data_IF_988178200597
#
_entry.id   IF_988178200597
#
_cell.length_a   1.000
_cell.length_b   1.000
_cell.length_c   1.000
_cell.angle_alpha   90.00
_cell.angle_beta   90.00
_cell.angle_gamma   90.00
#
_symmetry.space_group_name_H-M   'P 1'
#
loop_
_entity.id
_entity.type
_entity.pdbx_description
1 polymer ?
#
# COMPACT_ATOMS: atom_id res chain seq x y z
N UNK A 1 23.44 -60.20 5.47
CA UNK A 1 22.53 -58.98 5.61
C UNK A 1 22.72 -58.38 6.89
N UNK A 2 24.02 -56.98 7.10
CA UNK A 2 23.52 -57.05 8.52
C UNK A 2 22.13 -55.73 8.52
N UNK A 3 21.41 -56.49 9.40
CA UNK A 3 20.72 -55.30 9.61
C UNK A 3 20.91 -54.00 10.75
N UNK A 4 20.54 -53.09 9.82
CA UNK A 4 20.65 -51.55 10.72
C UNK A 4 19.96 -51.34 11.51
N UNK A 5 20.25 -51.69 12.87
CA UNK A 5 19.58 -51.32 13.89
C UNK A 5 18.86 -49.49 14.10
N UNK A 6 18.07 -49.58 13.78
CA UNK A 6 17.11 -47.95 14.13
C UNK A 6 16.99 -47.50 15.50
N UNK A 7 17.83 -46.49 15.80
CA UNK A 7 17.68 -46.20 16.89
C UNK A 7 16.22 -45.20 17.38
N UNK A 8 15.40 -45.67 18.22
CA UNK A 8 14.53 -44.61 18.11
C UNK A 8 14.77 -43.70 18.70
N UNK A 9 14.31 -42.73 19.14
CA UNK A 9 14.25 -41.18 19.77
C UNK A 9 13.90 -41.73 21.37
N UNK A 10 14.71 -41.04 22.29
CA UNK A 10 14.73 -40.64 23.83
C UNK A 10 13.19 -40.28 23.96
N UNK A 11 12.34 -40.43 24.67
CA UNK A 11 11.48 -39.84 25.35
C UNK A 11 12.34 -38.25 25.87
N UNK A 12 12.87 -37.98 26.27
CA UNK A 12 13.67 -36.83 27.15
C UNK A 12 14.24 -36.05 25.56
N UNK A 13 14.88 -36.90 24.51
CA UNK A 13 15.70 -36.09 23.20
C UNK A 13 14.04 -35.08 23.09
N UNK A 14 12.51 -35.80 22.61
CA UNK A 14 11.54 -35.22 22.58
C UNK A 14 10.98 -33.79 23.19
N UNK A 15 10.99 -34.42 24.59
CA UNK A 15 10.45 -33.34 25.52
C UNK A 15 11.84 -31.93 25.38
N UNK A 16 12.79 -32.05 25.25
CA UNK A 16 14.25 -30.77 24.72
C UNK A 16 13.91 -30.80 23.44
N UNK A 17 13.60 -31.03 22.78
CA UNK A 17 13.52 -30.55 21.44
C UNK A 17 11.95 -29.70 21.35
N UNK A 18 10.79 -30.43 21.89
CA UNK A 18 9.84 -29.15 22.43
C UNK A 18 9.91 -27.95 23.18
N UNK A 19 10.78 -28.26 23.65
CA UNK A 19 11.05 -27.33 24.90
C UNK A 19 11.92 -26.17 24.09
N UNK A 20 13.14 -26.16 23.71
CA UNK A 20 13.77 -25.94 22.46
C UNK A 20 12.81 -24.86 21.37
N UNK A 21 12.06 -25.82 20.25
CA UNK A 21 10.74 -25.18 19.73
C UNK A 21 10.18 -24.02 20.15
N UNK A 22 9.59 -23.90 21.26
CA UNK A 22 9.03 -23.09 22.03
C UNK A 22 9.53 -21.96 22.18
N UNK A 23 10.57 -22.43 22.64
CA UNK A 23 11.51 -20.93 22.94
C UNK A 23 11.73 -20.17 21.43
N UNK A 24 12.02 -20.96 20.86
CA UNK A 24 12.26 -20.18 19.04
C UNK A 24 10.93 -19.58 18.31
N UNK A 25 9.88 -20.34 18.78
CA UNK A 25 8.35 -20.15 18.60
C UNK A 25 8.16 -18.62 19.11
N UNK A 26 8.41 -18.48 20.79
CA UNK A 26 8.43 -17.43 21.37
C UNK A 26 9.13 -15.76 20.73
N UNK A 27 10.04 -15.96 20.42
CA UNK A 27 11.40 -14.70 20.17
C UNK A 27 10.96 -14.64 18.65
N UNK A 28 10.78 -15.72 17.65
CA UNK A 28 10.43 -15.74 16.48
C UNK A 28 8.95 -15.08 15.45
N UNK A 29 8.10 -15.01 16.33
CA UNK A 29 6.68 -15.55 15.77
C UNK A 29 6.26 -13.92 15.79
N UNK A 30 7.08 -12.65 16.80
CA UNK A 30 6.46 -11.42 16.93
C UNK A 30 7.25 -10.64 15.61
N UNK A 31 8.56 -11.26 15.37
CA UNK A 31 9.58 -10.55 13.92
C UNK A 31 8.88 -11.13 12.86
N UNK A 32 8.38 -12.30 12.69
CA UNK A 32 7.78 -12.47 11.69
C UNK A 32 6.46 -11.82 11.08
N UNK A 33 5.27 -11.69 12.07
CA UNK A 33 4.24 -10.91 12.50
C UNK A 33 4.47 -9.46 11.69
N UNK A 34 5.74 -8.80 12.04
CA UNK A 34 6.15 -7.51 12.06
C UNK A 34 6.54 -7.24 10.33
N UNK A 35 7.23 -8.57 9.96
CA UNK A 35 7.38 -8.81 8.76
C UNK A 35 6.78 -8.93 7.22
N UNK A 36 5.91 -9.49 8.07
CA UNK A 36 4.04 -9.74 7.41
C UNK A 36 3.46 -8.75 6.93
N UNK A 37 3.54 -8.21 7.81
CA UNK A 37 2.29 -6.75 8.18
C UNK A 37 2.77 -6.11 7.37
N UNK A 38 4.62 -5.21 7.54
CA UNK A 38 5.13 -4.84 6.38
C UNK A 38 5.54 -5.42 5.30
N UNK A 39 5.12 -6.49 4.26
CA UNK A 39 4.69 -6.70 3.05
C UNK A 39 3.26 -6.20 2.91
N UNK A 40 2.72 -6.95 3.09
CA UNK A 40 1.45 -6.28 2.84
C UNK A 40 0.74 -4.94 3.00
N UNK A 41 1.62 -4.05 3.74
CA UNK A 41 1.24 -2.61 3.22
C UNK A 41 1.96 -2.28 2.19
N UNK A 42 3.08 -2.38 2.16
CA UNK A 42 3.77 -2.43 0.74
C UNK A 42 3.27 -3.12 -1.08
N UNK A 43 2.58 -4.04 -0.53
CA UNK A 43 1.82 -4.71 -1.46
C UNK A 43 0.34 -4.00 -1.75
N UNK A 44 -0.14 -3.19 -0.86
CA UNK A 44 -1.43 -2.09 -0.75
C UNK A 44 -0.73 -0.96 -1.27
N UNK A 45 0.42 -0.29 -1.12
CA UNK A 45 0.87 0.44 -1.96
C UNK A 45 1.15 0.80 -3.50
N UNK A 46 1.93 -0.97 -3.88
CA UNK A 46 1.67 -1.30 -5.16
C UNK A 46 0.45 -1.30 -6.01
N UNK A 47 -0.33 -1.69 -5.42
CA UNK A 47 -1.53 -1.92 -6.01
C UNK A 47 -2.42 -0.30 -6.21
N UNK A 48 -2.05 0.54 -5.13
CA UNK A 48 -2.82 1.73 -5.77
C UNK A 48 -1.92 2.60 -6.74
N UNK A 49 -0.69 2.62 -6.71
CA UNK A 49 -0.24 2.85 -7.68
C UNK A 49 -0.26 2.21 -8.95
N UNK A 50 -0.70 0.90 -9.01
CA UNK A 50 -0.98 0.04 -10.05
C UNK A 50 -2.26 0.56 -10.65
N UNK A 51 -3.41 0.42 -10.31
CA UNK A 51 -4.47 1.48 -10.20
C UNK A 51 -4.34 2.46 -11.08
N UNK A 52 -3.77 3.78 -10.41
CA UNK A 52 -3.54 4.83 -10.94
C UNK A 52 -2.34 4.93 -12.07
N UNK A 53 -1.83 4.03 -12.60
CA UNK A 53 -1.01 4.15 -13.74
C UNK A 53 -2.47 3.14 -14.53
N UNK A 54 -3.17 2.41 -14.51
CA UNK A 54 -3.86 1.92 -15.23
C UNK A 54 -4.61 2.94 -15.49
N UNK A 55 -5.15 3.76 -14.67
CA UNK A 55 -6.55 4.61 -14.72
C UNK A 55 -5.72 5.67 -16.19
N UNK A 56 -4.60 6.20 -15.61
CA UNK A 56 -3.58 7.21 -16.51
C UNK A 56 -3.92 6.17 -18.51
N UNK A 57 -3.21 5.03 -18.20
CA UNK A 57 -3.38 4.66 -19.73
C UNK A 57 -4.43 4.09 -20.45
N UNK A 58 -5.70 3.75 -19.33
CA UNK A 58 -7.12 4.31 -19.94
C UNK A 58 -7.45 5.67 -20.38
N UNK A 59 -7.43 6.27 -19.66
CA UNK A 59 -7.39 7.69 -20.21
C UNK A 59 -6.81 8.37 -21.82
N UNK A 60 -5.13 7.93 -21.73
CA UNK A 60 -4.77 7.90 -23.30
C UNK A 60 -5.37 6.96 -24.33
N UNK A 61 -5.93 6.03 -23.95
CA UNK A 61 -5.89 4.62 -24.75
C UNK A 61 -7.40 4.88 -24.94
N UNK A 62 -8.65 5.41 -24.39
CA UNK A 62 -9.94 6.28 -24.59
C UNK A 62 -9.61 7.38 -25.62
N UNK A 63 -8.61 8.60 -25.42
CA UNK A 63 -8.63 9.63 -25.47
C UNK A 63 -9.71 10.30 -24.83
N UNK A 64 -10.13 10.13 -23.15
CA UNK A 64 -11.37 10.69 -22.90
C UNK A 64 -10.48 11.29 -21.39
N UNK A 65 -11.30 12.07 -20.93
CA UNK A 65 -10.95 12.12 -19.23
C UNK A 65 -11.56 10.92 -18.52
N UNK A 66 -11.09 9.99 -17.33
CA UNK A 66 -10.97 8.90 -16.55
C UNK A 66 -10.73 9.41 -15.09
N UNK A 67 -11.47 9.12 -14.75
CA UNK A 67 -11.91 9.08 -13.37
C UNK A 67 -10.91 7.70 -12.26
N UNK A 68 -9.92 8.28 -11.53
CA UNK A 68 -9.97 6.93 -10.63
C UNK A 68 -10.43 7.47 -8.98
N UNK A 69 -11.28 6.83 -8.37
CA UNK A 69 -11.88 6.96 -7.54
C UNK A 69 -11.19 6.08 -6.13
N UNK A 70 -10.93 6.66 -5.61
CA UNK A 70 -9.97 5.60 -4.42
C UNK A 70 -10.80 6.53 -2.98
N UNK A 71 -11.66 5.65 -2.24
CA UNK A 71 -11.95 5.59 -0.95
C UNK A 71 -12.40 4.15 -0.50
N UNK A 72 -12.58 4.28 0.77
CA UNK A 72 -12.96 3.19 2.05
C UNK A 72 -14.01 2.43 0.97
N UNK A 73 -13.62 1.09 1.51
CA UNK A 73 -14.70 0.19 0.91
C UNK A 73 -16.32 0.21 1.64
N UNK A 74 -17.45 0.24 1.24
CA UNK A 74 -18.74 0.29 1.40
C UNK A 74 -19.29 -1.10 2.49
N UNK A 75 -18.50 -2.30 2.53
CA UNK A 75 -18.31 -3.42 2.94
C UNK A 75 -17.85 -3.93 4.22
N UNK A 76 -16.38 -2.97 3.56
CA UNK A 76 -15.40 -3.11 4.97
C UNK A 76 -14.75 -1.79 4.98
N UNK A 77 -14.90 -1.14 6.03
CA UNK A 77 -14.21 -0.14 5.88
C UNK A 77 -12.67 -0.14 6.02
N UNK A 78 -12.26 -0.57 6.86
CA UNK A 78 -11.01 -1.31 7.00
C UNK A 78 -9.96 -1.71 5.57
N UNK A 79 -10.85 -1.48 4.30
CA UNK A 79 -10.29 -1.79 3.30
C UNK A 79 -10.31 -0.27 2.24
N UNK A 80 -9.59 -0.42 1.76
CA UNK A 80 -9.94 0.83 0.78
C UNK A 80 -10.08 -0.33 -0.63
N UNK A 81 -10.61 0.63 -1.55
CA UNK A 81 -11.37 0.23 -3.05
C UNK A 81 -10.61 1.75 -3.64
N UNK A 82 -10.46 0.84 -5.10
CA UNK A 82 -10.42 1.54 -6.19
C UNK A 82 -11.24 1.32 -7.16
N UNK A 83 -11.55 2.10 -8.00
CA UNK A 83 -12.76 2.16 -9.14
C UNK A 83 -11.82 3.11 -10.22
N UNK A 84 -12.26 2.54 -11.75
CA UNK A 84 -12.38 3.43 -12.38
C UNK A 84 -13.41 3.81 -13.21
N UNK A 85 -13.84 5.34 -13.45
CA UNK A 85 -15.04 5.96 -13.50
C UNK A 85 -15.29 7.11 -14.23
N UNK A 86 -16.05 7.28 -15.48
CA UNK A 86 -15.83 7.99 -16.87
C UNK A 86 -16.14 9.28 -15.72
N UNK A 87 -16.32 10.55 -16.53
CA UNK A 87 -16.35 11.76 -15.72
C UNK A 87 -17.70 11.67 -15.19
N UNK A 88 -18.73 11.06 -15.37
CA UNK A 88 -20.47 10.94 -15.16
C UNK A 88 -20.49 9.81 -14.02
N UNK A 89 -19.14 9.32 -13.56
CA UNK A 89 -18.83 8.68 -12.47
C UNK A 89 -19.72 6.93 -12.56
N UNK A 90 -20.40 6.85 -14.23
CA UNK A 90 -20.48 5.29 -14.35
C UNK A 90 -19.39 4.13 -14.62
N UNK A 91 -19.10 3.11 -14.24
CA UNK A 91 -17.85 2.33 -14.02
C UNK A 91 -17.39 2.33 -15.65
N UNK A 92 -16.06 2.37 -16.09
CA UNK A 92 -15.82 1.98 -17.54
C UNK A 92 -16.06 0.39 -17.93
N UNK A 93 -16.27 -0.11 -19.25
CA UNK A 93 -16.67 -1.38 -19.49
C UNK A 93 -15.30 -1.72 -20.03
N UNK A 94 -15.36 -3.33 -20.18
CA UNK A 94 -14.17 -3.89 -20.68
C UNK A 94 -13.25 -3.98 -19.52
N UNK A 95 -12.07 -3.92 -19.82
CA UNK A 95 -10.33 -4.35 -19.30
C UNK A 95 -10.56 -2.58 -18.45
N UNK A 96 -10.99 -1.61 -18.39
CA UNK A 96 -10.98 -0.40 -17.40
C UNK A 96 -12.44 -0.93 -16.12
N UNK A 97 -13.21 -2.27 -16.44
CA UNK A 97 -14.43 -2.60 -15.31
C UNK A 97 -13.83 -3.19 -14.49
N UNK A 98 -12.19 -3.12 -14.09
CA UNK A 98 -12.01 -3.69 -12.70
C UNK A 98 -11.76 -2.91 -11.58
N UNK A 99 -13.38 -2.42 -10.62
CA UNK A 99 -13.13 -1.85 -10.00
C UNK A 99 -12.37 -3.17 -8.83
N UNK A 100 -11.55 -2.94 -8.67
CA UNK A 100 -10.61 -3.68 -7.56
C UNK A 100 -10.61 -3.23 -6.26
N UNK A 101 -11.16 -4.30 -5.36
CA UNK A 101 -11.32 -3.87 -3.76
C UNK A 101 -10.02 -4.27 -3.75
N UNK A 102 -9.11 -3.70 -3.15
CA UNK A 102 -7.60 -3.68 -2.97
C UNK A 102 -7.92 -4.29 -1.69
N UNK A 103 -7.85 -5.63 -1.36
CA UNK A 103 -7.66 -6.41 -0.23
C UNK A 103 -6.59 -5.87 0.84
N UNK A 104 -6.83 -5.09 1.79
CA UNK A 104 -5.50 -4.49 2.08
C UNK A 104 -5.71 -4.19 3.45
N UNK A 105 -4.58 -4.64 3.75
CA UNK A 105 -4.14 -4.77 5.33
C UNK A 105 -3.44 -2.81 5.30
N UNK A 106 -3.83 -2.34 4.48
CA UNK A 106 -3.74 -0.53 4.15
C UNK A 106 -5.20 0.18 4.50
N UNK A 107 -5.08 1.11 5.53
CA UNK A 107 -6.00 2.15 5.59
C UNK A 107 -5.58 3.41 4.69
N UNK A 108 -6.44 4.35 4.27
CA UNK A 108 -5.77 5.51 4.06
C UNK A 108 -5.88 6.12 5.27
N UNK A 109 -4.80 7.03 5.82
CA UNK A 109 -4.66 7.88 6.74
C UNK A 109 -4.42 9.69 6.78
N UNK A 110 -4.81 10.22 7.37
CA UNK A 110 -4.80 11.62 7.72
C UNK A 110 -3.48 11.83 7.69
N UNK A 111 -2.54 12.93 6.93
CA UNK A 111 -1.38 13.53 6.80
C UNK A 111 -1.36 14.24 7.83
N UNK A 112 -1.89 14.50 9.18
CA UNK A 112 -1.81 14.78 10.89
C UNK A 112 -1.34 13.61 11.02
N UNK A 113 -1.67 12.60 11.45
CA UNK A 113 -1.52 11.24 12.46
C UNK A 113 -0.22 10.68 11.43
N UNK A 114 0.34 11.22 10.32
CA UNK A 114 1.48 10.21 9.77
C UNK A 114 2.75 11.06 10.31
N UNK A 115 3.76 10.84 10.89
CA UNK A 115 5.32 11.19 11.26
C UNK A 115 6.13 11.52 9.90
N UNK A 116 6.49 12.80 10.63
CA UNK A 116 7.45 13.24 9.25
C UNK A 116 6.24 13.97 8.11
N UNK A 117 5.24 13.26 7.71
CA UNK A 117 4.77 13.45 6.69
C UNK A 117 4.85 15.02 5.85
N UNK A 118 5.54 16.03 6.37
CA UNK A 118 6.09 17.09 5.78
C UNK A 118 7.62 17.25 5.25
N UNK A 119 8.27 16.05 5.47
CA UNK A 119 9.75 15.79 5.58
C UNK A 119 9.58 15.12 4.56
N UNK A 120 8.75 14.61 3.18
CA UNK A 120 8.64 14.16 2.10
C UNK A 120 9.12 14.30 1.16
N UNK A 121 10.89 13.57 0.56
CA UNK A 121 11.62 14.59 -0.03
C UNK A 121 11.60 15.22 -1.03
N UNK A 122 10.55 14.76 -2.19
CA UNK A 122 10.04 15.00 -2.86
C UNK A 122 9.27 16.49 -2.81
N UNK A 123 8.63 16.23 -1.76
CA UNK A 123 7.56 17.61 -1.40
C UNK A 123 8.54 18.61 -0.71
N UNK A 124 9.72 18.31 -0.46
CA UNK A 124 11.04 19.46 -0.07
C UNK A 124 11.49 19.53 -0.71
N UNK A 125 11.90 19.21 -1.96
CA UNK A 125 12.66 18.95 -3.50
C UNK A 125 11.48 20.31 -4.14
N UNK A 126 10.62 20.42 -4.43
CA UNK A 126 9.54 20.74 -5.39
C UNK A 126 9.32 22.19 -4.62
N UNK A 127 9.90 22.52 -4.17
CA UNK A 127 10.09 24.02 -2.85
C UNK A 127 8.53 24.75 -3.15
N UNK A 128 8.08 24.82 -4.28
CA UNK A 128 6.61 25.56 -4.61
C UNK A 128 5.29 24.62 -4.72
N UNK A 129 5.50 23.56 -4.79
CA UNK A 129 4.19 22.47 -4.68
C UNK A 129 3.87 22.10 -3.28
N UNK A 130 2.87 22.36 -2.82
CA UNK A 130 2.48 21.82 -1.24
C UNK A 130 1.43 20.47 -1.92
N UNK A 131 2.71 19.49 -1.46
CA UNK A 131 1.55 18.11 -2.01
C UNK A 131 0.30 18.26 -0.79
N UNK A 132 -1.09 17.63 -2.00
CA UNK A 132 -2.67 17.46 -1.37
C UNK A 132 -2.52 16.17 -0.87
N UNK A 133 -2.47 16.06 0.45
CA UNK A 133 -2.73 14.83 0.91
C UNK A 133 -4.28 14.35 0.57
N UNK A 134 -4.71 13.09 0.67
CA UNK A 134 -5.85 12.54 0.01
C UNK A 134 -6.26 12.27 1.77
N UNK A 135 -7.28 12.91 1.90
CA UNK A 135 -8.03 12.45 3.40
C UNK A 135 -8.55 10.97 3.39
N UNK A 136 -9.15 10.35 4.40
CA UNK A 136 -9.31 9.12 5.23
C UNK A 136 -10.53 8.53 4.20
N UNK A 137 -11.60 9.91 3.91
CA UNK A 137 -12.87 9.49 3.22
C UNK A 137 -12.54 9.17 2.09
N UNK A 138 -11.46 9.47 0.80
CA UNK A 138 -10.86 8.95 -0.26
C UNK A 138 -10.94 10.39 -1.10
N UNK A 139 -10.50 10.23 -2.24
CA UNK A 139 -10.30 10.64 -3.38
C UNK A 139 -10.42 10.39 -4.77
N UNK A 140 -10.68 11.37 -5.93
CA UNK A 140 -10.96 11.14 -7.04
C UNK A 140 -9.70 11.22 -8.03
N UNK A 141 -9.13 11.07 -8.41
CA UNK A 141 -8.34 11.84 -9.33
C UNK A 141 -8.38 11.56 -10.78
N UNK A 142 -8.51 12.53 -11.44
CA UNK A 142 -8.89 13.01 -12.61
C UNK A 142 -7.78 12.54 -13.66
N UNK A 143 -7.43 12.10 -14.87
CA UNK A 143 -6.40 12.30 -15.88
C UNK A 143 -7.06 12.48 -17.44
N UNK A 144 -6.49 13.51 -17.58
CA UNK A 144 -6.74 13.96 -19.05
C UNK A 144 -6.85 12.53 -20.44
N UNK A 145 -7.06 13.26 -21.19
CA UNK A 145 -6.42 12.20 -22.77
C UNK A 145 -4.83 12.06 -22.99
N UNK A 146 -3.89 13.12 -22.53
CA UNK A 146 -2.80 12.66 -22.13
C UNK A 146 -2.23 11.90 -21.11
N UNK A 147 -3.00 11.76 -20.22
CA UNK A 147 -2.25 10.90 -19.26
C UNK A 147 -1.44 12.22 -17.72
N UNK A 148 -2.18 13.49 -17.97
CA UNK A 148 -1.89 14.10 -17.48
C UNK A 148 -2.72 14.66 -15.84
N UNK A 149 -2.28 14.42 -15.12
CA UNK A 149 -3.55 15.09 -13.92
C UNK A 149 -4.29 16.32 -14.36
N UNK A 150 -5.57 16.89 -14.22
CA UNK A 150 -6.52 17.97 -14.57
C UNK A 150 -6.11 18.73 -13.20
N UNK A 151 -5.69 18.40 -12.31
CA UNK A 151 -5.48 19.29 -11.46
C UNK A 151 -3.79 19.29 -10.78
N UNK A 152 -2.88 20.28 -11.45
CA UNK A 152 -1.90 20.42 -11.21
C UNK A 152 -0.97 20.49 -9.77
N UNK A 153 -1.64 19.33 -9.35
CA UNK A 153 -1.06 19.18 -7.35
C UNK A 153 -0.37 18.01 -7.26
N UNK A 154 0.64 18.06 -6.92
CA UNK A 154 0.97 16.32 -6.34
C UNK A 154 -0.16 16.12 -5.12
N UNK A 155 -0.60 15.16 -5.22
CA UNK A 155 -1.23 14.06 -4.19
C UNK A 155 -0.35 12.70 -3.56
N UNK A 156 -0.59 12.93 -2.53
CA UNK A 156 -0.20 11.81 -2.11
C UNK A 156 -1.09 11.10 -1.16
N UNK A 157 -1.03 10.18 -0.97
CA UNK A 157 -2.18 8.59 -0.26
C UNK A 157 -0.86 8.48 0.74
N UNK A 158 -1.33 8.28 1.86
CA UNK A 158 -0.79 8.20 3.22
C UNK A 158 -1.28 6.80 3.22
N UNK A 159 -0.57 5.71 3.84
CA UNK A 159 -1.09 4.16 4.16
C UNK A 159 -0.55 3.89 5.19
N UNK A 160 -1.60 3.47 6.10
CA UNK A 160 -0.77 2.84 7.47
C UNK A 160 -1.13 0.98 7.07
N UNK A 161 -0.75 0.05 8.15
CA UNK A 161 -1.32 -1.09 8.87
C UNK A 161 -2.71 -0.93 9.88
N UNK A 162 -3.41 -1.28 10.11
CA UNK A 162 -4.32 -1.21 11.12
C UNK A 162 -4.13 -2.08 12.06
N UNK A 163 -3.75 -1.62 13.22
CA UNK A 163 -3.29 -2.17 14.82
C UNK A 163 -2.01 -2.53 14.55
N UNK A 164 -1.06 -1.91 13.76
CA UNK A 164 0.23 -2.07 13.70
C UNK A 164 1.35 -1.24 13.21
N UNK A 165 1.36 0.41 14.50
CA UNK A 165 1.96 0.91 13.88
C UNK A 165 3.51 1.00 14.23
N UNK A 166 4.34 -0.10 14.04
CA UNK A 166 5.20 -1.07 14.23
C UNK A 166 5.70 -0.68 12.64
N UNK A 167 4.64 -1.38 12.16
CA UNK A 167 4.98 -1.28 10.33
C UNK A 167 5.38 -0.35 9.88
N UNK A 168 5.11 0.74 10.07
CA UNK A 168 5.45 1.99 9.88
C UNK A 168 4.19 2.25 8.55
N UNK A 169 4.71 3.56 7.47
CA UNK A 169 3.66 3.98 6.79
C UNK A 169 3.95 3.59 5.35
N UNK A 170 3.41 4.19 4.37
CA UNK A 170 3.66 3.86 3.09
C UNK A 170 3.10 5.36 2.26
N UNK A 171 3.70 6.03 1.58
CA UNK A 171 3.30 6.72 0.81
C UNK A 171 3.61 6.83 -0.62
N UNK A 172 2.52 6.91 -1.11
CA UNK A 172 2.37 7.13 -2.59
C UNK A 172 1.94 7.99 -3.11
N UNK A 173 3.11 8.79 -4.17
CA UNK A 173 2.86 10.18 -4.42
C UNK A 173 2.56 10.04 -5.86
N UNK A 174 2.09 10.66 -6.25
CA UNK A 174 1.58 11.20 -7.51
C UNK A 174 1.93 12.71 -8.07
N UNK A 175 2.92 12.62 -9.28
CA UNK A 175 2.98 14.10 -9.45
C UNK A 175 1.96 14.44 -10.88
N UNK A 176 1.88 15.78 -10.95
CA UNK A 176 1.14 16.44 -12.00
C UNK A 176 1.33 15.94 -13.72
N UNK A 177 2.73 15.39 -13.73
CA UNK A 177 2.92 14.59 -15.09
C UNK A 177 2.60 13.24 -15.15
N UNK A 178 2.06 12.18 -14.36
CA UNK A 178 1.09 11.12 -14.19
C UNK A 178 2.22 10.35 -13.05
N UNK A 179 3.12 10.71 -13.32
CA UNK A 179 4.40 9.89 -12.35
C UNK A 179 4.12 9.75 -11.28
N UNK A 180 4.68 8.33 -10.33
CA UNK A 180 4.27 7.74 -9.20
C UNK A 180 5.22 7.48 -8.29
N UNK A 181 5.66 7.72 -7.46
CA UNK A 181 6.63 7.02 -6.24
C UNK A 181 6.16 6.53 -5.47
N UNK A 182 6.34 5.57 -4.91
CA UNK A 182 6.23 5.09 -3.42
C UNK A 182 7.52 5.30 -2.62
N UNK A 183 7.12 5.75 -1.11
CA UNK A 183 7.83 5.81 -0.46
C UNK A 183 7.63 5.07 1.08
N UNK A 184 8.45 4.64 1.99
CA UNK A 184 8.31 4.18 3.01
C UNK A 184 8.87 4.70 4.09
N UNK A 185 8.19 5.24 5.21
CA UNK A 185 7.86 5.78 6.63
C UNK A 185 8.31 4.74 7.75
N UNK A 186 9.35 5.32 8.58
CA UNK A 186 9.27 4.68 9.61
C UNK A 186 8.40 5.44 10.62
N UNK A 187 8.44 5.07 12.03
CA UNK A 187 7.65 5.21 13.05
C UNK A 187 8.26 6.70 13.61
N UNK A 188 9.66 7.31 13.10
CA UNK A 188 10.29 8.34 13.40
C UNK A 188 10.33 9.95 12.55
N UNK A 189 9.49 8.94 11.11
CA UNK A 189 9.13 10.08 10.58
C UNK A 189 10.57 10.20 9.41
N UNK A 190 11.30 9.22 9.17
CA UNK A 190 12.36 9.18 8.64
C UNK A 190 11.48 8.58 7.25
N UNK A 191 11.77 9.00 5.96
CA UNK A 191 11.18 8.56 4.72
C UNK A 191 12.21 8.31 3.78
N UNK A 192 11.95 6.97 3.30
CA UNK A 192 13.34 6.30 1.50
C UNK A 192 12.07 6.13 0.80
N UNK A 193 12.25 6.21 -0.48
CA UNK A 193 11.85 6.02 -1.80
C UNK A 193 12.43 4.60 -1.72
N UNK A 194 10.83 3.93 -2.65
CA UNK A 194 10.99 2.30 -2.92
C UNK A 194 11.33 2.71 -4.31
N UNK A 195 12.55 2.17 -5.02
CA UNK A 195 12.75 1.86 -5.81
C UNK A 195 12.29 0.62 -6.55
#
# INVERSE_FOLDING_TARGET
MKARRVSGFSLTELVVAMAVAMILMAVGLPYFLRAYHSYQLSNAATQVADIVRLTRYEAIRLNKVVNCVIQPDSGNPTMTRASMTDVNGNPLTGFGSRATVLGLAGNLVDSGSVPGATNLAPAAALGAITPTAVAPTGATIQFDARGALTTARVTVFFLNAPGSPESGFRAVLLMPAGSIQIWTGDSSGNWQQIR
#
